data_IF_594096331811
#
_entry.id   IF_594096331811
#
_cell.length_a   1.000
_cell.length_b   1.000
_cell.length_c   1.000
_cell.angle_alpha   90.00
_cell.angle_beta   90.00
_cell.angle_gamma   90.00
#
_symmetry.space_group_name_H-M   'P 1'
#
loop_
_entity.id
_entity.type
_entity.pdbx_description
1 polymer ?
#
# COMPACT_ATOMS: atom_id res chain seq x y z
N UNK A 1 -34.31 -6.52 11.10
CA UNK A 1 -33.62 -6.88 9.92
C UNK A 1 -33.03 -5.55 9.46
N UNK A 2 -31.39 -5.66 9.60
CA UNK A 2 -30.98 -4.47 9.04
C UNK A 2 -30.71 -4.54 7.64
N UNK A 3 -30.86 -4.09 6.43
CA UNK A 3 -31.00 -4.23 5.21
C UNK A 3 -29.70 -3.29 5.00
N UNK A 4 -28.39 -3.94 5.35
CA UNK A 4 -27.24 -3.10 4.81
C UNK A 4 -27.30 -2.89 3.17
N UNK A 5 -26.81 -1.88 2.71
CA UNK A 5 -26.98 -1.55 1.16
C UNK A 5 -25.65 -1.99 0.91
N UNK A 6 -24.79 -2.63 -0.02
CA UNK A 6 -23.99 -2.69 -0.89
C UNK A 6 -22.83 -2.06 -0.44
N UNK A 7 -22.80 -0.93 -0.11
CA UNK A 7 -21.89 0.29 0.49
C UNK A 7 -21.42 -0.12 1.97
N UNK A 8 -22.44 -0.23 2.46
CA UNK A 8 -22.15 -0.65 3.77
C UNK A 8 -21.51 -2.17 4.40
N UNK A 9 -21.53 -3.04 2.91
CA UNK A 9 -21.04 -4.38 3.26
C UNK A 9 -19.81 -4.08 3.03
N UNK A 10 -19.39 -3.06 1.87
CA UNK A 10 -18.27 -2.79 1.21
C UNK A 10 -17.20 -1.81 2.69
N UNK A 11 -17.59 -1.37 3.10
CA UNK A 11 -17.20 -0.65 4.60
C UNK A 11 -16.69 -1.46 5.56
N UNK A 12 -17.55 -2.81 5.14
CA UNK A 12 -16.77 -3.40 6.55
C UNK A 12 -16.24 -4.55 6.42
N UNK A 13 -16.47 -5.09 4.58
CA UNK A 13 -15.22 -5.72 4.20
C UNK A 13 -14.29 -5.72 3.28
N UNK A 14 -14.48 -4.51 3.01
CA UNK A 14 -12.84 -4.02 2.02
C UNK A 14 -11.66 -3.92 2.43
N UNK A 15 -11.10 -4.32 1.95
CA UNK A 15 -9.36 -4.07 2.51
C UNK A 15 -8.90 -3.21 2.43
N UNK A 16 -8.16 -2.78 3.61
CA UNK A 16 -7.93 -1.27 3.72
C UNK A 16 -6.36 -0.76 3.26
N UNK A 17 -6.48 0.03 2.66
CA UNK A 17 -4.92 0.66 2.05
C UNK A 17 -3.80 0.87 3.21
N UNK A 18 -2.80 0.12 3.50
CA UNK A 18 -1.89 0.66 4.77
C UNK A 18 -1.49 1.55 3.91
N UNK A 19 -1.06 2.51 3.25
CA UNK A 19 -0.22 3.51 3.22
C UNK A 19 -1.08 4.85 3.22
N UNK A 20 -2.74 4.67 3.32
CA UNK A 20 -3.44 5.58 3.54
C UNK A 20 -4.83 5.44 3.98
N UNK A 21 -4.79 4.24 5.02
CA UNK A 21 -5.90 3.80 5.70
C UNK A 21 -7.12 3.95 5.02
N UNK A 22 -7.56 4.08 3.46
CA UNK A 22 -8.97 4.10 3.20
C UNK A 22 -9.40 2.80 2.73
N UNK A 23 -10.35 2.64 2.19
CA UNK A 23 -11.22 1.07 1.84
C UNK A 23 -10.86 1.40 0.20
N UNK A 24 -10.00 -0.14 0.07
CA UNK A 24 -9.92 0.14 -1.48
C UNK A 24 -11.13 -1.01 -2.10
N UNK A 25 -12.14 0.42 -2.72
CA UNK A 25 -13.07 -0.22 -3.46
C UNK A 25 -13.02 -0.14 -4.60
N UNK A 26 -14.08 -0.99 -5.34
CA UNK A 26 -14.04 -1.04 -7.05
C UNK A 26 -14.56 0.32 -7.42
N UNK A 27 -13.91 0.76 -8.61
CA UNK A 27 -14.24 1.97 -9.11
C UNK A 27 -15.47 1.77 -9.62
N UNK A 28 -16.40 3.31 -9.27
CA UNK A 28 -18.24 2.76 -10.03
C UNK A 28 -17.78 2.18 -10.91
N UNK A 29 -18.59 1.52 -11.64
CA UNK A 29 -19.33 0.40 -12.78
C UNK A 29 -18.57 -0.73 -12.55
N UNK A 30 -16.96 -1.04 -11.95
CA UNK A 30 -16.76 -2.48 -11.72
C UNK A 30 -16.76 -3.27 -10.64
N UNK A 31 -17.25 -4.56 -10.90
CA UNK A 31 -17.29 -5.59 -9.86
C UNK A 31 -16.15 -5.86 -9.22
N UNK A 32 -14.79 -5.89 -9.76
CA UNK A 32 -13.58 -6.22 -9.07
C UNK A 32 -13.01 -5.26 -8.27
N UNK A 33 -12.67 -5.33 -7.54
CA UNK A 33 -11.20 -4.25 -6.80
C UNK A 33 -10.00 -4.67 -6.87
N UNK A 34 -9.06 -3.85 -7.71
CA UNK A 34 -8.24 -3.43 -7.96
C UNK A 34 -7.47 -3.42 -6.95
N UNK A 35 -5.95 -3.97 -5.97
CA UNK A 35 -5.34 -3.49 -5.22
C UNK A 35 -3.88 -4.65 -5.59
N UNK A 36 -3.32 -4.16 -4.68
CA UNK A 36 -1.65 -4.24 -4.60
C UNK A 36 -1.44 -5.23 -3.16
N UNK A 37 -1.01 -6.24 -3.21
CA UNK A 37 -0.95 -7.32 -2.26
C UNK A 37 0.94 -7.38 -1.83
N UNK A 38 1.23 -6.67 -0.80
CA UNK A 38 2.59 -6.56 -0.47
C UNK A 38 3.21 -6.80 0.73
N UNK A 39 4.06 -7.40 1.29
CA UNK A 39 4.05 -7.89 2.57
C UNK A 39 2.72 -8.17 3.59
N UNK A 40 1.78 -8.96 2.59
CA UNK A 40 0.46 -9.52 3.72
C UNK A 40 -0.16 -7.88 4.07
N UNK A 41 -0.01 -7.03 3.04
CA UNK A 41 -0.48 -5.55 3.20
C UNK A 41 -1.26 -5.45 2.23
N UNK A 42 -2.49 -4.59 1.92
CA UNK A 42 -2.86 -4.38 0.62
C UNK A 42 -3.10 -2.63 0.56
N UNK A 43 -2.80 -2.71 -0.81
CA UNK A 43 -2.50 -1.03 -1.13
C UNK A 43 -3.56 -0.52 -2.84
N UNK A 44 -4.16 0.67 -2.45
CA UNK A 44 -4.15 1.15 -3.99
C UNK A 44 -3.09 1.20 -4.62
N UNK A 45 -3.40 0.71 -6.28
CA UNK A 45 -2.44 1.18 -7.21
C UNK A 45 -1.43 2.60 -7.25
N UNK A 46 -1.90 3.30 -6.86
CA UNK A 46 -1.45 4.89 -6.47
C UNK A 46 -0.96 4.81 -5.57
N UNK A 47 -1.35 4.22 -4.46
CA UNK A 47 -0.81 4.39 -2.74
C UNK A 47 0.89 3.38 -2.65
N UNK A 48 0.70 2.55 -3.76
CA UNK A 48 2.15 1.60 -3.71
C UNK A 48 3.13 2.46 -4.18
N UNK A 49 3.57 3.02 -3.31
CA UNK A 49 5.25 4.25 -3.64
C UNK A 49 5.75 4.06 -2.36
N UNK A 50 7.15 4.13 -2.64
CA UNK A 50 8.11 4.67 -1.99
C UNK A 50 7.74 5.74 -0.55
N UNK A 51 7.80 5.43 0.43
CA UNK A 51 7.61 6.21 1.24
C UNK A 51 8.63 7.51 1.94
N UNK A 52 9.88 7.41 1.30
CA UNK A 52 10.75 8.26 1.18
C UNK A 52 10.75 9.35 0.14
N UNK A 53 10.77 8.83 -1.54
CA UNK A 53 10.49 9.84 -2.31
C UNK A 53 9.70 9.92 -3.27
N UNK A 54 8.29 9.24 -2.60
CA UNK A 54 6.83 8.71 -3.65
C UNK A 54 7.43 8.07 -4.78
N UNK A 55 8.14 7.65 -5.54
CA UNK A 55 8.33 6.93 -6.52
C UNK A 55 7.32 5.71 -6.63
N UNK A 56 6.60 5.71 -7.47
CA UNK A 56 5.48 4.72 -7.70
C UNK A 56 6.87 3.53 -7.69
N UNK A 57 6.17 2.14 -6.81
CA UNK A 57 6.43 0.89 -7.93
C UNK A 57 6.26 0.32 -9.23
N UNK A 58 7.07 0.20 -9.82
CA UNK A 58 6.69 -0.31 -11.36
C UNK A 58 6.84 -2.09 -10.54
N UNK A 59 5.74 -2.91 -12.15
CA UNK A 59 6.19 -4.25 -11.94
C UNK A 59 7.61 -5.02 -11.71
N UNK A 60 8.19 -4.57 -12.27
CA UNK A 60 9.63 -4.87 -12.76
C UNK A 60 11.08 -4.72 -10.70
N UNK A 61 10.30 -3.34 -10.75
CA UNK A 61 11.45 -2.67 -9.74
C UNK A 61 10.65 -3.07 -8.08
N UNK A 62 11.18 -3.75 -7.60
CA UNK A 62 10.75 -4.47 -6.37
C UNK A 62 10.77 -3.32 -5.05
N UNK A 63 9.98 -3.95 -4.08
CA UNK A 63 9.97 -2.41 -2.93
C UNK A 63 10.51 -3.67 -1.79
N UNK A 64 11.08 -2.72 -1.22
CA UNK A 64 12.34 -3.38 -0.26
C UNK A 64 11.24 -2.70 1.56
N UNK A 65 10.52 -4.32 2.44
CA UNK A 65 10.30 -3.39 3.46
C UNK A 65 11.51 -2.98 4.55
N UNK A 66 11.31 -2.10 5.21
CA UNK A 66 11.87 -1.91 6.06
C UNK A 66 11.38 -1.15 7.45
N UNK A 67 11.28 -1.92 8.63
CA UNK A 67 10.40 -1.63 10.12
C UNK A 67 8.88 -0.62 9.76
N UNK A 68 8.36 -1.49 9.07
CA UNK A 68 6.94 -0.99 8.64
C UNK A 68 6.84 -0.23 7.46
N UNK A 69 7.55 0.04 7.37
CA UNK A 69 7.81 1.10 5.26
C UNK A 69 8.18 0.56 4.47
N UNK A 70 7.49 0.88 3.06
CA UNK A 70 8.23 0.47 1.97
C UNK A 70 8.75 1.66 1.11
N UNK A 71 10.05 1.08 0.98
CA UNK A 71 11.36 1.94 0.23
C UNK A 71 11.80 1.09 -0.92
N UNK A 72 12.10 2.27 -1.79
CA UNK A 72 12.55 1.66 -3.29
C UNK A 72 14.25 1.55 -2.98
N UNK A 73 15.05 0.85 -3.65
CA UNK A 73 15.99 0.65 -3.90
C UNK A 73 17.08 1.13 -3.16
N UNK A 74 16.98 2.59 -4.10
CA UNK A 74 17.80 3.97 -3.88
C UNK A 74 17.92 4.51 -2.27
N UNK A 75 16.37 4.51 -1.77
CA UNK A 75 16.37 4.60 -0.73
C UNK A 75 16.63 4.09 1.07
N UNK A 76 15.91 2.52 0.36
CA UNK A 76 16.87 1.64 1.33
C UNK A 76 18.12 1.45 1.33
N UNK A 77 19.10 1.68 0.54
CA UNK A 77 20.77 1.38 0.37
C UNK A 77 20.83 3.11 1.06
N UNK A 78 20.21 4.00 0.67
CA UNK A 78 20.70 5.22 1.63
C UNK A 78 20.30 4.91 3.14
N UNK A 79 18.91 4.24 3.42
CA UNK A 79 18.71 3.99 4.96
C UNK A 79 20.13 3.08 5.46
N UNK A 80 20.50 2.05 5.01
CA UNK A 80 21.63 1.48 5.68
C UNK A 80 22.65 1.99 5.50
N UNK A 81 23.11 3.15 4.83
CA UNK A 81 23.74 3.62 5.04
C UNK A 81 24.20 4.98 6.37
N UNK A 82 22.91 5.30 6.67
CA UNK A 82 22.81 6.03 7.55
C UNK A 82 23.00 5.54 9.16
N UNK A 83 22.38 4.32 9.48
CA UNK A 83 22.86 3.54 10.71
C UNK A 83 23.95 3.40 11.04
N UNK A 84 24.85 3.38 10.19
CA UNK A 84 26.25 3.34 10.60
C UNK A 84 27.45 4.10 11.04
N UNK A 85 26.55 5.54 10.66
CA UNK A 85 27.08 6.91 11.35
C UNK A 85 27.08 6.86 12.69
N UNK A 86 25.86 6.48 13.36
CA UNK A 86 25.68 7.36 15.01
C UNK A 86 26.33 6.05 15.68
N UNK A 87 27.62 4.85 15.82
CA UNK A 87 28.27 4.27 16.73
C UNK A 87 29.87 5.49 17.10
#
# INVERSE_FOLDING_TARGET
>A
MKIHCIDCFHEKFAPRCYACHRTILPVSGQEETVRIIAFDRSYHIDCYRCENCNVQFTTEEGCYPRDDSVLCLPCNRNYSKKKRNHS
#
